data_IF_484668766678
#
_entry.id   IF_484668766678
#
_cell.length_a   1.000
_cell.length_b   1.000
_cell.length_c   1.000
_cell.angle_alpha   90.00
_cell.angle_beta   90.00
_cell.angle_gamma   90.00
#
_symmetry.space_group_name_H-M   'P 1'
#
loop_
_entity.id
_entity.type
_entity.pdbx_description
1 polymer ?
#
# COMPACT_ATOMS: atom_id res chain seq x y z
N UNK A 1 -19.07 -20.44 -24.89
CA UNK A 1 -19.70 -20.49 -23.31
C UNK A 1 -19.14 -19.66 -22.97
N UNK A 2 -19.84 -18.70 -22.09
CA UNK A 2 -18.97 -17.72 -20.89
C UNK A 2 -18.49 -18.35 -20.25
N UNK A 3 -17.59 -18.55 -19.67
CA UNK A 3 -17.06 -18.86 -18.68
C UNK A 3 -17.41 -18.04 -17.52
N UNK A 4 -18.19 -17.92 -17.00
CA UNK A 4 -18.42 -16.79 -15.98
C UNK A 4 -16.96 -17.27 -14.39
N UNK A 5 -16.96 -16.15 -14.32
CA UNK A 5 -15.40 -16.41 -13.36
C UNK A 5 -15.95 -16.30 -11.96
N UNK A 6 -15.56 -17.41 -11.24
CA UNK A 6 -15.73 -17.72 -9.81
C UNK A 6 -16.43 -15.92 -8.97
N UNK A 7 -17.92 -15.57 -8.53
CA UNK A 7 -17.93 -14.73 -7.42
C UNK A 7 -17.13 -14.94 -6.49
N UNK A 8 -16.23 -14.42 -5.82
CA UNK A 8 -15.89 -14.64 -4.61
C UNK A 8 -16.14 -13.52 -3.91
N UNK A 9 -17.39 -13.98 -2.70
CA UNK A 9 -18.26 -12.99 -1.80
C UNK A 9 -16.54 -12.69 -0.76
N UNK A 10 -16.48 -11.37 -1.15
CA UNK A 10 -15.05 -11.16 -0.04
C UNK A 10 -15.52 -11.26 1.53
N UNK A 11 -16.67 -11.48 2.19
CA UNK A 11 -16.92 -11.81 3.09
C UNK A 11 -16.24 -13.42 3.34
N UNK A 12 -16.62 -14.07 2.60
CA UNK A 12 -16.14 -15.52 2.27
C UNK A 12 -14.57 -15.86 2.82
N UNK A 13 -14.17 -14.47 2.25
CA UNK A 13 -12.50 -14.93 2.84
C UNK A 13 -11.96 -15.50 4.00
N UNK A 14 -11.09 -15.88 3.91
CA UNK A 14 -10.39 -16.79 4.99
C UNK A 14 -9.38 -15.41 6.26
N UNK A 15 -9.98 -15.54 7.12
CA UNK A 15 -9.29 -14.52 8.81
C UNK A 15 -8.65 -15.36 9.10
N UNK A 16 -7.38 -14.72 9.03
CA UNK A 16 -5.96 -14.88 9.94
C UNK A 16 -6.24 -14.37 11.05
N UNK A 17 -6.82 -14.15 11.86
CA UNK A 17 -6.93 -13.20 13.15
C UNK A 17 -5.39 -13.68 14.17
N UNK A 18 -4.98 -14.77 13.89
CA UNK A 18 -3.68 -14.58 14.55
C UNK A 18 -2.63 -13.84 14.06
N UNK A 19 -2.73 -13.34 13.00
CA UNK A 19 -1.88 -12.07 12.12
C UNK A 19 -1.85 -11.08 13.21
N UNK A 20 -0.26 -10.81 13.39
CA UNK A 20 -0.26 -9.56 14.31
C UNK A 20 0.78 -8.61 13.32
N UNK A 21 1.82 -9.18 12.83
CA UNK A 21 2.39 -8.63 11.56
C UNK A 21 2.80 -9.04 9.96
N UNK A 22 2.81 -8.21 9.28
CA UNK A 22 2.38 -8.46 8.15
C UNK A 22 3.65 -7.31 6.63
N UNK A 23 4.50 -7.92 6.42
CA UNK A 23 5.27 -7.77 5.13
C UNK A 23 4.68 -7.88 3.87
N UNK A 24 4.32 -6.64 3.21
CA UNK A 24 3.47 -7.04 1.34
C UNK A 24 4.58 -6.05 0.76
N UNK A 25 4.96 -7.02 -0.47
CA UNK A 25 5.86 -6.50 -1.20
C UNK A 25 5.32 -7.08 -2.65
N UNK A 26 5.34 -5.76 -3.45
CA UNK A 26 4.51 -6.29 -4.77
C UNK A 26 5.08 -5.12 -5.84
N UNK A 27 5.52 -6.17 -6.72
CA UNK A 27 6.59 -5.37 -7.88
C UNK A 27 5.64 -5.88 -9.34
N UNK A 28 4.28 -5.95 -9.15
CA UNK A 28 3.54 -5.48 -10.53
C UNK A 28 2.47 -4.70 -10.48
N UNK A 29 1.54 -4.43 -11.29
CA UNK A 29 0.59 -3.53 -11.66
C UNK A 29 -0.55 -4.11 -10.60
N UNK A 30 -1.35 -3.74 -9.88
CA UNK A 30 -2.43 -3.37 -8.81
C UNK A 30 -3.18 -2.32 -8.20
N UNK A 31 -4.25 -2.66 -8.16
CA UNK A 31 -4.96 -1.21 -7.30
C UNK A 31 -5.13 -1.64 -6.03
N UNK A 32 -5.48 -0.22 -5.47
CA UNK A 32 -5.76 -0.11 -4.02
C UNK A 32 -6.36 -1.15 -3.30
N UNK A 33 -7.57 -1.38 -3.96
CA UNK A 33 -8.35 -2.08 -3.59
C UNK A 33 -7.91 -3.97 -3.10
N UNK A 34 -7.28 -4.36 -4.17
CA UNK A 34 -6.77 -5.62 -3.84
C UNK A 34 -5.80 -5.60 -2.28
N UNK A 35 -5.01 -4.56 -2.14
CA UNK A 35 -4.67 -4.31 -0.76
C UNK A 35 -5.49 -4.42 0.80
N UNK A 36 -6.35 -3.37 0.08
CA UNK A 36 -8.01 -3.59 1.07
C UNK A 36 -8.57 -4.77 1.64
N UNK A 37 -8.86 -5.86 0.44
CA UNK A 37 -8.62 -7.02 0.98
C UNK A 37 -7.76 -7.67 1.33
N UNK A 38 -6.82 -7.95 0.86
CA UNK A 38 -5.68 -8.80 1.90
C UNK A 38 -5.60 -8.15 3.12
N UNK A 39 -5.65 -6.81 3.78
CA UNK A 39 -5.69 -6.02 5.06
C UNK A 39 -7.18 -6.80 5.83
N UNK A 40 -8.01 -6.74 5.01
CA UNK A 40 -9.52 -7.25 5.41
C UNK A 40 -9.27 -8.88 6.15
N UNK A 41 -8.45 -9.41 5.38
CA UNK A 41 -8.33 -10.60 6.19
C UNK A 41 -7.53 -10.92 7.04
N UNK A 42 -7.11 -9.81 7.79
CA UNK A 42 -5.60 -9.91 8.84
C UNK A 42 -6.54 -8.90 9.87
N UNK A 43 -7.79 -8.84 10.51
CA UNK A 43 -8.41 -7.93 11.71
C UNK A 43 -7.39 -7.33 12.70
N UNK A 44 -6.70 -8.02 13.32
CA UNK A 44 -5.56 -8.05 14.58
C UNK A 44 -4.13 -7.54 14.14
N UNK A 45 -4.00 -7.02 13.11
CA UNK A 45 -2.56 -6.69 12.44
C UNK A 45 -2.05 -5.26 13.18
N UNK A 46 -0.99 -5.31 13.90
CA UNK A 46 -0.80 -4.29 14.62
C UNK A 46 0.36 -3.27 14.04
N UNK A 47 1.20 -4.19 13.10
CA UNK A 47 2.17 -4.11 12.18
C UNK A 47 2.44 -4.15 10.97
N UNK A 48 2.19 -3.20 9.95
CA UNK A 48 2.15 -3.42 9.07
C UNK A 48 3.82 -2.73 8.35
N UNK A 49 4.27 -3.60 7.07
CA UNK A 49 5.36 -2.92 6.30
C UNK A 49 5.08 -3.33 4.77
N UNK A 50 4.59 -2.10 3.93
CA UNK A 50 4.76 -2.14 2.49
C UNK A 50 5.90 -1.94 2.08
N UNK A 51 6.35 -2.44 0.67
CA UNK A 51 7.34 -2.08 -0.09
C UNK A 51 6.30 -2.11 -1.50
N UNK A 52 6.88 -1.61 -2.48
CA UNK A 52 6.45 -0.79 -3.71
C UNK A 52 7.39 -0.37 -4.62
N UNK A 53 7.59 -0.93 -5.75
CA UNK A 53 8.78 -0.20 -6.48
C UNK A 53 7.93 -0.61 -8.16
N UNK A 54 8.15 0.15 -9.02
CA UNK A 54 7.32 -0.08 -10.19
C UNK A 54 7.96 1.00 -11.30
N UNK A 55 7.75 0.55 -12.71
CA UNK A 55 8.41 0.91 -13.94
C UNK A 55 7.08 1.45 -14.72
N UNK A 56 6.05 0.50 -14.53
CA UNK A 56 4.78 1.46 -15.31
C UNK A 56 3.54 1.29 -14.38
N UNK A 57 3.02 1.75 -13.84
CA UNK A 57 1.76 2.18 -13.29
C UNK A 57 0.94 3.22 -14.21
N UNK A 58 -0.33 3.28 -14.83
CA UNK A 58 -1.30 3.92 -14.55
C UNK A 58 -1.65 5.35 -13.59
N UNK A 59 -1.67 6.16 -14.37
CA UNK A 59 -1.11 7.74 -12.73
C UNK A 59 -2.43 7.22 -11.80
N UNK A 60 -3.68 6.82 -12.15
CA UNK A 60 -4.72 6.98 -11.58
C UNK A 60 -4.46 5.84 -9.99
N UNK A 61 -3.49 4.77 -10.55
CA UNK A 61 -3.78 3.87 -9.59
C UNK A 61 -2.07 4.36 -8.83
N UNK A 62 -1.30 4.94 -8.98
CA UNK A 62 0.21 5.69 -8.35
C UNK A 62 -0.19 6.29 -7.42
N UNK A 63 -1.57 7.77 -7.97
CA UNK A 63 -1.92 8.96 -7.52
C UNK A 63 -2.45 8.06 -5.72
N UNK A 64 -3.44 7.07 -6.09
CA UNK A 64 -4.21 6.46 -5.08
C UNK A 64 -2.92 5.72 -3.97
N UNK A 65 -1.96 4.79 -4.76
CA UNK A 65 -1.12 4.48 -3.64
C UNK A 65 -0.25 5.67 -2.65
N UNK A 66 0.16 6.94 -3.46
CA UNK A 66 0.34 7.55 -2.72
C UNK A 66 -0.19 8.99 -2.02
N UNK A 67 -1.50 8.64 -1.79
CA UNK A 67 -2.70 8.87 -1.09
C UNK A 67 -2.75 8.58 0.37
N UNK A 68 -2.17 9.19 1.46
CA UNK A 68 -2.52 8.64 2.40
C UNK A 68 -3.85 8.90 3.49
N UNK A 69 -5.19 9.65 2.48
CA UNK A 69 -6.31 9.34 3.25
C UNK A 69 -6.67 8.58 2.63
N UNK A 70 -6.27 7.28 1.63
CA UNK A 70 -7.05 6.57 1.01
C UNK A 70 -6.03 5.40 1.85
N UNK A 71 -4.92 5.06 2.33
CA UNK A 71 -4.64 4.33 3.41
C UNK A 71 -5.30 4.20 4.79
N UNK A 72 -5.23 5.63 5.17
CA UNK A 72 -5.94 6.06 6.26
C UNK A 72 -7.37 5.42 6.50
N UNK A 73 -8.27 5.28 5.39
CA UNK A 73 -9.66 4.97 5.25
C UNK A 73 -9.27 3.56 5.56
N UNK A 74 -8.74 2.83 4.82
CA UNK A 74 -8.31 1.29 4.73
C UNK A 74 -8.27 0.65 6.35
N UNK A 75 -7.09 1.44 6.62
CA UNK A 75 -6.48 0.70 8.38
C UNK A 75 -7.51 1.20 9.10
N UNK A 76 -8.64 2.00 9.37
CA UNK A 76 -9.53 2.50 10.22
C UNK A 76 -10.82 1.17 9.90
N UNK A 77 -11.02 0.83 8.76
CA UNK A 77 -11.73 0.02 8.36
C UNK A 77 -11.47 -0.93 8.90
N UNK A 78 -10.65 -1.85 8.29
CA UNK A 78 -10.00 -3.09 8.38
C UNK A 78 -9.21 -3.91 9.60
N UNK A 79 -7.97 -2.83 10.11
CA UNK A 79 -6.77 -3.23 10.68
C UNK A 79 -6.90 -1.72 11.80
N UNK A 80 -8.03 -1.76 12.72
CA UNK A 80 -8.42 -0.75 13.96
C UNK A 80 -6.92 -0.62 14.84
N UNK A 81 -6.52 -2.13 15.34
CA UNK A 81 -5.80 -2.21 15.96
C UNK A 81 -4.11 -1.58 15.35
N UNK A 82 -3.99 -1.31 14.22
CA UNK A 82 -2.79 -0.92 13.53
C UNK A 82 -1.75 -0.01 14.21
N UNK A 83 -0.40 -0.18 15.03
CA UNK A 83 -0.04 0.96 15.87
C UNK A 83 1.56 1.17 14.91
N UNK A 84 1.81 0.59 13.78
CA UNK A 84 3.07 0.62 13.09
C UNK A 84 2.86 0.08 11.88
N UNK A 85 3.34 1.18 11.01
CA UNK A 85 3.02 0.83 9.51
C UNK A 85 4.60 1.97 8.71
N UNK A 86 5.58 0.53 8.07
CA UNK A 86 6.39 1.23 7.30
C UNK A 86 5.79 1.25 5.86
N UNK A 87 6.26 2.37 5.02
CA UNK A 87 5.90 2.87 3.98
C UNK A 87 7.09 2.45 3.16
N UNK A 88 7.37 2.13 2.27
CA UNK A 88 8.28 2.89 1.29
C UNK A 88 7.81 2.46 -0.18
N UNK A 89 7.60 3.55 -0.93
CA UNK A 89 6.96 3.42 -2.48
C UNK A 89 8.76 4.27 -3.62
N UNK A 90 8.50 3.34 -4.52
CA UNK A 90 9.94 3.80 -5.22
C UNK A 90 9.38 4.05 -6.43
N UNK A 91 9.38 5.10 -7.72
CA UNK A 91 8.95 5.14 -9.01
C UNK A 91 10.10 5.70 -9.97
N UNK A 92 9.96 4.94 -10.97
CA UNK A 92 11.00 4.96 -11.82
C UNK A 92 11.18 6.52 -12.73
N UNK A 93 11.87 6.83 -12.61
CA UNK A 93 12.22 8.52 -13.28
C UNK A 93 11.10 8.78 -14.36
N UNK A 94 10.98 7.88 -15.59
CA UNK A 94 10.14 7.78 -16.69
C UNK A 94 8.70 8.20 -16.34
N UNK A 95 8.34 7.69 -15.27
CA UNK A 95 7.55 8.08 -14.62
C UNK A 95 6.73 9.18 -14.50
N UNK A 96 5.51 9.78 -14.78
CA UNK A 96 4.79 11.28 -14.76
C UNK A 96 5.41 12.04 -13.61
N UNK A 97 5.46 13.03 -13.30
CA UNK A 97 5.88 13.80 -12.55
C UNK A 97 5.25 13.69 -11.06
N UNK A 98 4.83 13.25 -10.44
CA UNK A 98 4.42 13.30 -8.56
C UNK A 98 4.90 14.52 -8.33
N UNK A 99 3.86 15.01 -7.45
CA UNK A 99 4.24 16.16 -6.75
C UNK A 99 4.97 16.27 -5.31
N UNK A 100 4.89 14.99 -4.76
CA UNK A 100 5.59 14.53 -3.30
C UNK A 100 5.54 15.42 -2.33
N UNK A 101 5.21 17.14 -2.91
CA UNK A 101 5.05 17.83 -1.40
C UNK A 101 3.60 17.59 -1.30
N UNK A 102 2.81 17.32 -1.65
CA UNK A 102 1.52 17.23 -1.66
C UNK A 102 1.31 15.59 -1.24
N UNK A 103 2.01 14.63 -1.51
CA UNK A 103 1.67 13.39 -1.33
C UNK A 103 2.19 13.36 0.12
N UNK A 104 3.37 13.32 0.82
CA UNK A 104 3.86 13.95 1.78
C UNK A 104 2.65 14.17 2.86
N UNK A 105 2.37 15.42 2.26
CA UNK A 105 1.40 15.80 3.03
C UNK A 105 -0.32 15.20 3.39
N UNK A 106 -0.81 14.04 2.46
CA UNK A 106 -1.27 13.57 2.73
C UNK A 106 -1.24 12.49 3.57
N UNK A 107 -0.01 12.27 4.02
CA UNK A 107 0.56 11.35 4.98
C UNK A 107 0.33 11.79 6.55
N UNK A 108 -0.03 13.34 6.63
CA UNK A 108 0.54 14.00 7.92
C UNK A 108 -0.61 13.47 9.18
N UNK A 109 -1.90 12.87 9.05
CA UNK A 109 -1.98 12.04 10.05
C UNK A 109 -1.96 10.91 10.39
N UNK A 110 -0.94 10.29 9.34
CA UNK A 110 -0.43 9.31 10.06
C UNK A 110 0.95 9.06 10.64
N UNK A 111 1.36 10.28 9.99
CA UNK A 111 3.24 10.64 11.17
C UNK A 111 2.46 11.03 12.43
N UNK A 112 1.17 11.77 13.11
CA UNK A 112 0.67 12.13 14.26
C UNK A 112 0.33 10.73 15.00
N UNK A 113 -0.56 9.84 14.13
CA UNK A 113 -0.86 9.11 14.67
C UNK A 113 0.10 7.45 15.08
N UNK A 114 0.97 7.32 14.22
CA UNK A 114 1.97 6.29 14.54
C UNK A 114 3.52 7.07 14.44
N UNK A 115 4.03 7.50 15.48
CA UNK A 115 5.42 8.13 15.76
C UNK A 115 6.71 7.64 15.83
N UNK A 116 6.31 6.10 15.61
CA UNK A 116 7.46 4.77 15.65
C UNK A 116 7.27 4.44 13.86
N UNK A 117 6.60 4.92 12.96
CA UNK A 117 6.68 4.76 10.83
C UNK A 117 7.86 5.46 10.55
N UNK A 118 7.59 4.77 9.62
CA UNK A 118 8.95 4.96 8.67
C UNK A 118 8.37 5.07 7.16
N UNK A 119 8.54 6.23 6.82
CA UNK A 119 7.99 6.65 5.15
C UNK A 119 8.90 6.93 4.42
N UNK A 120 8.80 6.51 2.94
CA UNK A 120 10.48 6.21 2.03
C UNK A 120 9.22 6.87 0.55
N UNK A 121 9.17 7.96 0.36
CA UNK A 121 8.81 7.75 -1.09
C UNK A 121 9.78 8.40 -2.19
N UNK A 122 10.54 7.98 -3.38
CA UNK A 122 11.56 8.04 -3.95
C UNK A 122 11.76 7.84 -5.44
N UNK A 123 12.69 8.09 -6.20
CA UNK A 123 12.57 7.77 -7.69
C UNK A 123 13.73 7.14 -8.19
N UNK A 124 13.79 6.10 -8.75
CA UNK A 124 15.10 5.63 -9.61
C UNK A 124 15.19 5.51 -10.62
N UNK A 125 16.39 5.19 -11.34
CA UNK A 125 17.22 5.27 -12.28
C UNK A 125 17.13 3.43 -12.53
N UNK A 126 16.88 3.16 -13.64
CA UNK A 126 17.43 1.83 -13.87
C UNK A 126 18.83 1.11 -13.66
N UNK A 127 19.64 2.10 -13.91
CA UNK A 127 21.41 2.61 -13.96
C UNK A 127 21.41 2.09 -12.62
N UNK A 128 20.67 2.34 -11.18
CA UNK A 128 20.69 2.27 -9.74
C UNK A 128 20.61 1.18 -9.11
N UNK A 129 20.15 0.19 -9.92
CA UNK A 129 19.11 -1.11 -9.06
C UNK A 129 20.87 -2.05 -8.45
N UNK A 130 21.83 -1.75 -9.17
CA UNK A 130 22.65 -2.68 -8.21
C UNK A 130 23.56 -2.26 -6.96
N UNK A 131 22.56 -0.79 -6.52
CA UNK A 131 23.53 -0.48 -5.21
C UNK A 131 22.52 0.03 -4.01
N UNK A 132 21.30 -0.65 -4.25
CA UNK A 132 19.68 -0.34 -3.23
C UNK A 132 19.61 -1.85 -2.68
#
# INVERSE_FOLDING_TARGET
ILIQEPFINENDLPISSQLISFDLSIFTIYDIRSIAYILRCMPNLIHFKFLHETRIIAQSYADDLVNGYTWQHMFEMYNPLLSKFDFHISFEKSYPKLDLDLEINSFQYFVKKYPKWHMIIDRWTPENRNTR
#
